data_IF_427936293367
#
_entry.id   IF_427936293367
#
_cell.length_a   1.000
_cell.length_b   1.000
_cell.length_c   1.000
_cell.angle_alpha   90.00
_cell.angle_beta   90.00
_cell.angle_gamma   90.00
#
_symmetry.space_group_name_H-M   'P 1'
#
loop_
_entity.id
_entity.type
_entity.pdbx_description
1 polymer ?
#
# COMPACT_ATOMS: atom_id res chain seq x y z
N UNK A 1 5.86 10.04 -7.88
CA UNK A 1 6.95 8.91 -8.07
C UNK A 1 6.37 7.78 -8.24
N UNK A 2 6.89 7.25 -9.44
CA UNK A 2 6.77 5.52 -9.90
C UNK A 2 6.95 4.75 -9.38
N UNK A 3 6.08 3.66 -8.68
CA UNK A 3 5.92 2.61 -8.14
C UNK A 3 6.16 1.97 -9.29
N UNK A 4 7.68 1.30 -9.38
CA UNK A 4 7.88 0.30 -10.50
C UNK A 4 7.25 -0.85 -10.31
N UNK A 5 6.73 -1.43 -10.93
CA UNK A 5 5.88 -2.85 -11.31
C UNK A 5 6.27 -3.20 -12.60
N UNK A 6 6.01 -4.72 -12.62
CA UNK A 6 6.63 -5.52 -13.63
C UNK A 6 7.63 -5.21 -14.34
N UNK A 7 8.80 -5.03 -13.43
CA UNK A 7 10.14 -5.01 -14.10
C UNK A 7 10.85 -5.96 -14.08
N UNK A 8 10.72 -7.75 -13.67
CA UNK A 8 11.25 -8.36 -13.24
C UNK A 8 9.89 -10.03 -14.29
N UNK A 9 10.70 -10.83 -14.70
CA UNK A 9 9.85 -12.15 -15.46
C UNK A 9 9.20 -12.63 -14.26
N UNK A 10 9.36 -12.90 -12.94
CA UNK A 10 8.30 -13.73 -11.97
C UNK A 10 7.63 -12.46 -11.57
N UNK A 11 7.32 -11.59 -12.10
CA UNK A 11 6.17 -10.68 -11.66
C UNK A 11 6.31 -9.63 -10.21
N UNK A 12 7.49 -10.07 -9.75
CA UNK A 12 8.34 -9.43 -8.31
C UNK A 12 8.28 -7.65 -8.90
N UNK A 13 7.51 -6.65 -8.25
CA UNK A 13 7.95 -5.51 -7.99
C UNK A 13 9.02 -4.95 -7.39
N UNK A 14 9.22 -3.77 -7.48
CA UNK A 14 9.99 -3.25 -6.67
C UNK A 14 9.86 -3.19 -5.19
N UNK A 15 8.52 -3.35 -4.93
CA UNK A 15 7.96 -3.37 -3.25
C UNK A 15 7.01 -4.31 -2.69
N UNK A 16 7.37 -5.04 -1.38
CA UNK A 16 6.60 -5.91 -1.19
C UNK A 16 5.64 -5.79 0.04
N UNK A 17 3.99 -6.15 0.45
CA UNK A 17 3.79 -5.47 1.83
C UNK A 17 4.41 -6.67 2.97
N UNK A 18 4.30 -5.92 4.11
CA UNK A 18 4.63 -6.58 5.20
C UNK A 18 3.38 -6.84 6.11
N UNK A 19 2.51 -7.75 6.17
CA UNK A 19 1.35 -7.84 7.42
C UNK A 19 1.36 -7.00 8.10
N UNK A 20 1.60 -6.45 8.94
CA UNK A 20 1.36 -5.69 10.28
C UNK A 20 0.51 -6.45 11.51
N UNK A 21 -0.77 -6.50 10.57
CA UNK A 21 -1.79 -7.28 11.61
C UNK A 21 -1.66 -8.67 11.80
N UNK A 22 -1.43 -9.43 11.07
CA UNK A 22 -0.88 -10.63 11.31
C UNK A 22 0.77 -10.50 12.29
N UNK A 23 1.82 -9.90 11.74
CA UNK A 23 2.74 -9.60 13.24
C UNK A 23 2.53 -9.42 14.36
N UNK A 24 1.83 -8.48 14.01
CA UNK A 24 0.98 -7.88 16.03
C UNK A 24 0.07 -9.43 16.73
N UNK A 25 -0.63 -9.89 16.03
CA UNK A 25 -1.22 -11.11 16.73
C UNK A 25 -0.55 -12.22 17.16
N UNK A 26 0.68 -12.64 16.19
CA UNK A 26 2.31 -13.37 16.05
C UNK A 26 2.69 -12.83 17.49
N UNK A 27 2.62 -11.60 18.27
CA UNK A 27 3.37 -11.37 19.62
C UNK A 27 4.55 -10.36 18.77
N UNK A 28 5.20 -10.06 17.94
CA UNK A 28 6.50 -9.88 17.00
C UNK A 28 6.41 -8.37 17.47
N UNK A 29 5.36 -7.26 17.87
CA UNK A 29 5.22 -5.92 17.32
C UNK A 29 6.07 -5.22 18.14
N UNK A 30 6.86 -5.55 18.97
CA UNK A 30 7.48 -4.52 20.06
C UNK A 30 9.43 -4.47 19.49
N UNK A 31 9.89 -5.60 18.42
CA UNK A 31 10.90 -5.51 18.11
C UNK A 31 11.24 -4.84 17.16
N UNK A 32 10.64 -4.19 16.17
CA UNK A 32 11.49 -3.07 15.31
C UNK A 32 12.99 -2.53 15.33
N UNK A 33 13.83 -3.01 16.20
CA UNK A 33 14.85 -2.42 16.65
C UNK A 33 15.49 -3.31 15.81
N UNK A 34 15.48 -4.45 15.54
CA UNK A 34 16.55 -5.44 14.98
C UNK A 34 15.94 -6.07 13.67
N UNK A 35 15.71 -5.03 12.58
CA UNK A 35 14.87 -5.56 11.58
C UNK A 35 16.58 -6.32 10.71
N UNK A 36 17.26 -6.36 10.95
CA UNK A 36 18.63 -7.12 10.60
C UNK A 36 19.02 -8.64 10.75
N UNK A 37 18.44 -8.87 11.89
CA UNK A 37 18.32 -10.65 11.92
C UNK A 37 16.79 -10.55 11.65
N UNK A 38 15.73 -9.72 11.51
CA UNK A 38 14.82 -10.68 11.28
C UNK A 38 13.93 -11.13 9.78
N UNK A 39 14.83 -10.71 8.84
CA UNK A 39 14.43 -11.45 7.12
C UNK A 39 13.78 -12.99 7.46
N UNK A 40 14.05 -14.03 7.92
CA UNK A 40 13.79 -15.19 7.77
C UNK A 40 12.64 -15.48 8.27
N UNK A 41 12.16 -15.15 9.68
CA UNK A 41 10.87 -15.05 10.02
C UNK A 41 9.78 -13.88 9.22
N UNK A 42 10.13 -12.98 9.16
CA UNK A 42 9.08 -11.59 8.44
C UNK A 42 8.89 -12.63 6.92
N UNK A 43 9.64 -13.38 6.34
CA UNK A 43 9.46 -14.10 5.05
C UNK A 43 7.58 -14.79 5.11
N UNK A 44 7.18 -15.15 6.19
CA UNK A 44 5.96 -15.77 6.29
C UNK A 44 5.11 -14.59 6.62
N UNK A 45 4.58 -13.40 6.69
CA UNK A 45 4.16 -11.77 6.64
C UNK A 45 4.13 -11.02 5.40
N UNK A 46 5.02 -11.48 4.46
CA UNK A 46 5.38 -10.70 3.14
C UNK A 46 4.50 -11.48 2.33
N UNK A 47 3.08 -10.41 1.70
CA UNK A 47 2.67 -10.06 0.48
C UNK A 47 3.75 -9.93 -0.83
N UNK A 48 3.96 -10.92 -1.73
CA UNK A 48 4.72 -10.00 -2.97
C UNK A 48 4.36 -9.53 -4.18
N UNK A 49 2.71 -9.78 -4.42
CA UNK A 49 1.68 -9.45 -5.11
C UNK A 49 1.62 -9.36 -5.95
N UNK A 50 2.15 -11.06 -6.71
CA UNK A 50 2.22 -11.83 -8.01
C UNK A 50 0.97 -11.51 -8.59
N UNK A 51 1.24 -10.96 -10.02
CA UNK A 51 0.08 -11.15 -11.26
C UNK A 51 -0.38 -12.17 -11.17
N UNK A 52 -1.87 -12.20 -11.12
CA UNK A 52 -2.79 -13.16 -11.36
C UNK A 52 -3.02 -13.75 -10.01
N UNK A 53 -2.24 -13.70 -8.48
CA UNK A 53 -2.87 -13.75 -7.68
C UNK A 53 -4.07 -13.36 -6.43
N UNK A 54 -4.45 -14.26 -5.72
CA UNK A 54 -5.26 -13.24 -4.25
C UNK A 54 -4.36 -12.11 -3.98
N UNK A 55 -2.89 -12.56 -3.67
CA UNK A 55 -2.38 -11.29 -3.09
C UNK A 55 -1.77 -10.08 -3.77
N UNK A 56 -2.47 -10.24 -4.93
CA UNK A 56 -1.73 -8.97 -6.29
C UNK A 56 -2.10 -7.60 -5.54
N UNK A 57 -1.71 -7.00 -5.10
CA UNK A 57 -2.17 -5.77 -4.78
C UNK A 57 -1.66 -4.26 -5.49
N UNK A 58 -2.14 -2.90 -5.40
CA UNK A 58 -1.59 -1.78 -6.00
C UNK A 58 -1.21 -0.99 -4.82
N UNK A 59 -0.18 -0.79 -4.60
CA UNK A 59 -0.06 0.42 -3.56
C UNK A 59 -0.12 2.21 -4.32
N UNK A 60 -0.39 3.07 -4.00
CA UNK A 60 0.33 4.13 -4.24
C UNK A 60 0.79 4.88 -2.82
N UNK A 61 1.79 6.14 -3.42
CA UNK A 61 2.14 6.52 -2.42
C UNK A 61 1.41 8.32 -2.14
N UNK A 62 1.41 8.57 -1.40
CA UNK A 62 -0.07 10.38 -0.94
C UNK A 62 0.87 11.15 -1.71
N UNK A 63 2.41 11.07 -1.53
CA UNK A 63 2.86 12.60 -2.25
C UNK A 63 2.99 12.41 -3.65
N UNK A 64 2.09 11.11 -4.44
CA UNK A 64 2.18 10.95 -5.91
C UNK A 64 1.22 11.69 -6.73
N UNK A 65 1.21 12.72 -7.59
CA UNK A 65 0.45 13.52 -7.87
C UNK A 65 -1.20 12.67 -8.84
N UNK A 66 -0.74 11.84 -8.77
CA UNK A 66 -2.07 11.17 -9.54
C UNK A 66 -2.79 10.60 -8.12
N UNK A 67 -2.41 10.06 -6.68
CA UNK A 67 -2.94 9.57 -5.86
C UNK A 67 -4.33 9.98 -5.15
N UNK A 68 -4.65 11.17 -5.43
CA UNK A 68 -5.77 12.13 -5.10
C UNK A 68 -7.11 11.44 -5.97
N UNK A 69 -6.26 11.75 -7.39
CA UNK A 69 -7.55 11.09 -8.14
C UNK A 69 -7.82 9.74 -8.38
N UNK A 70 -7.03 9.10 -8.01
CA UNK A 70 -6.97 7.65 -7.66
C UNK A 70 -7.82 7.07 -5.68
N UNK A 71 -7.63 7.87 -4.72
CA UNK A 71 -8.54 7.61 -3.94
C UNK A 71 -9.67 7.92 -3.87
N UNK A 72 -10.05 9.49 -4.58
CA UNK A 72 -11.39 9.68 -4.10
C UNK A 72 -12.53 8.75 -5.35
N UNK A 73 -11.92 8.49 -6.62
CA UNK A 73 -12.62 7.08 -7.65
C UNK A 73 -12.83 5.77 -6.90
N UNK A 74 -11.72 5.08 -6.01
CA UNK A 74 -11.90 4.41 -4.76
C UNK A 74 -13.12 4.87 -3.74
N UNK A 75 -12.71 5.59 -3.24
CA UNK A 75 -13.94 6.08 -2.12
C UNK A 75 -15.44 6.31 -2.67
N UNK A 76 -15.41 6.70 -3.94
CA UNK A 76 -16.88 6.71 -5.10
C UNK A 76 -17.55 5.38 -4.93
N UNK A 77 -16.40 4.43 -5.46
CA UNK A 77 -16.92 3.11 -5.42
C UNK A 77 -17.24 2.23 -4.05
N UNK A 78 -16.46 2.50 -3.09
CA UNK A 78 -16.52 2.10 -1.62
C UNK A 78 -18.07 2.30 -1.20
N UNK A 79 -18.78 3.87 -1.77
CA UNK A 79 -20.03 4.03 -0.80
C UNK A 79 -21.10 3.62 -2.01
N UNK A 80 -20.41 3.49 -3.09
CA UNK A 80 -21.80 2.62 -4.33
C UNK A 80 -22.00 1.43 -3.51
N UNK A 81 -20.95 0.46 -3.33
CA UNK A 81 -21.06 -1.40 -2.11
C UNK A 81 -21.94 -0.89 -0.99
N UNK A 82 -21.97 0.35 -0.90
CA UNK A 82 -22.71 0.41 0.94
C UNK A 82 -21.91 0.61 1.68
N UNK A 83 -20.04 0.85 1.98
CA UNK A 83 -19.14 1.31 2.73
C UNK A 83 -18.95 2.47 3.12
N UNK A 84 -20.05 3.14 3.75
CA UNK A 84 -19.54 4.33 3.97
C UNK A 84 -18.71 4.72 4.77
N UNK A 85 -18.02 3.93 5.92
CA UNK A 85 -17.04 4.13 6.37
C UNK A 85 -15.93 4.23 5.73
N UNK A 86 -15.22 3.22 5.02
CA UNK A 86 -13.95 2.74 3.84
C UNK A 86 -14.29 3.91 3.23
N UNK A 87 -15.21 4.90 2.75
CA UNK A 87 -15.28 5.78 1.55
C UNK A 87 -15.11 6.92 2.62
N UNK A 88 -15.32 7.32 3.91
CA UNK A 88 -15.21 8.80 4.89
C UNK A 88 -13.72 8.43 4.86
N UNK A 89 -12.80 7.30 5.39
CA UNK A 89 -11.44 7.23 5.59
C UNK A 89 -10.43 7.26 4.35
N UNK A 90 -10.83 6.86 3.25
CA UNK A 90 -10.00 7.06 1.66
C UNK A 90 -10.32 8.37 1.69
N UNK A 91 -11.25 9.42 1.59
CA UNK A 91 -11.37 10.64 1.25
C UNK A 91 -10.72 11.50 2.20
N UNK A 92 -10.53 11.14 3.48
CA UNK A 92 -9.54 11.79 4.18
C UNK A 92 -7.80 11.81 3.90
N UNK A 93 -7.29 10.05 3.68
CA UNK A 93 -6.31 10.25 2.47
C UNK A 93 -6.25 11.21 1.43
N UNK A 94 -6.97 11.24 0.56
CA UNK A 94 -7.24 11.86 -0.79
C UNK A 94 -7.20 13.77 -0.47
N UNK A 95 -7.66 14.19 0.87
CA UNK A 95 -7.24 15.12 0.57
C UNK A 95 -6.19 15.73 1.51
N UNK A 96 -5.44 14.76 1.83
CA UNK A 96 -3.66 15.12 2.10
C UNK A 96 -2.73 14.20 0.74
N UNK A 97 -3.24 13.57 -0.10
CA UNK A 97 -2.60 13.59 -1.18
C UNK A 97 -2.67 14.44 -2.70
N UNK A 98 -1.74 13.34 -3.38
CA UNK A 98 -1.63 14.15 -4.78
C UNK A 98 -1.12 15.70 -4.48
N UNK A 99 -1.48 16.74 -5.59
CA UNK A 99 -1.78 18.47 -5.78
C UNK A 99 -1.91 18.97 -4.21
N UNK A 100 -2.33 18.44 -3.56
CA UNK A 100 -3.00 18.49 -1.58
C UNK A 100 -1.84 18.41 -0.98
N UNK A 101 -0.58 17.48 -1.14
CA UNK A 101 0.53 17.05 -0.46
C UNK A 101 1.34 18.03 -0.49
N UNK A 102 2.23 18.52 0.79
CA UNK A 102 3.11 19.06 0.54
C UNK A 102 4.05 18.63 0.21
N UNK A 103 4.46 17.45 0.04
CA UNK A 103 5.70 16.30 -0.37
C UNK A 103 5.25 16.19 -1.64
N UNK A 104 4.24 16.88 -2.54
CA UNK A 104 3.51 16.31 -4.03
C UNK A 104 5.16 16.27 -5.10
N UNK A 105 4.95 15.33 -5.66
CA UNK A 105 6.00 14.59 -6.78
C UNK A 105 5.56 14.22 -7.95
N UNK A 106 6.06 14.81 -9.25
CA UNK A 106 6.04 14.06 -10.19
C UNK A 106 6.30 12.14 -10.26
N UNK A 107 5.40 11.63 -10.72
CA UNK A 107 5.89 10.34 -11.40
C UNK A 107 7.27 10.29 -12.12
N UNK A 108 8.79 9.84 -11.76
CA UNK A 108 9.69 9.60 -12.20
C UNK A 108 9.75 8.41 -13.10
#
# INVERSE_FOLDING_TARGET
MRLIRNTTADGTCKYALIRLDKLRSAGYFKSFERFDRALAWIAEFVEYGFPKSQDEFFVIKLQDRNARAALLAYAEEAKKNGDDQLASEVNELADRAGELSEFVKNPD
#
